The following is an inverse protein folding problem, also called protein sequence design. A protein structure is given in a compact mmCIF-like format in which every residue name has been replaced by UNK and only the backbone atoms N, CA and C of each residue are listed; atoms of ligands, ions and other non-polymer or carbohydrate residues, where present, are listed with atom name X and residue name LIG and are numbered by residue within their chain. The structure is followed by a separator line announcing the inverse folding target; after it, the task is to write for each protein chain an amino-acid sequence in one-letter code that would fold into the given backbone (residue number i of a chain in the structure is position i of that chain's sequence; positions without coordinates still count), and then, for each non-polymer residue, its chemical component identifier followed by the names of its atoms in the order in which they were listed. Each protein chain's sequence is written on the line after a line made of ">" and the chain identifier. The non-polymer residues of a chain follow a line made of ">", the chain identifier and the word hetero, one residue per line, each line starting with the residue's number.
data_IF_883527122251
#
_entry.id   IF_883527122251
#
_cell.length_a   1.000
_cell.length_b   1.000
_cell.length_c   1.000
_cell.angle_alpha   90.00
_cell.angle_beta   90.00
_cell.angle_gamma   90.00
#
_symmetry.space_group_name_H-M   'P 1'
#
loop_
_entity.id
_entity.type
_entity.pdbx_description
1 polymer ?
#
# COMPACT_ATOMS: atom_id res chain seq x y z
N UNK A 1 7.59 -13.86 -23.07
CA UNK A 1 8.00 -14.36 -21.01
C UNK A 1 7.70 -12.52 -20.59
N UNK A 2 7.08 -12.67 -19.75
CA UNK A 2 7.00 -11.34 -19.23
C UNK A 2 8.03 -11.20 -17.71
N UNK A 3 8.46 -10.20 -17.51
CA UNK A 3 9.44 -10.54 -16.20
C UNK A 3 8.79 -9.90 -15.10
N UNK A 4 8.72 -11.00 -14.16
CA UNK A 4 8.40 -11.11 -13.08
C UNK A 4 9.19 -10.63 -11.79
N UNK A 5 9.45 -9.09 -11.77
CA UNK A 5 10.17 -8.96 -10.86
C UNK A 5 9.92 -8.65 -9.52
N UNK A 6 10.46 -10.19 -8.83
CA UNK A 6 10.35 -10.57 -7.31
C UNK A 6 11.61 -9.92 -6.49
N UNK A 7 10.99 -8.40 -6.22
CA UNK A 7 12.10 -7.76 -5.46
C UNK A 7 12.04 -8.62 -4.24
N UNK A 8 13.42 -9.34 -3.57
CA UNK A 8 13.85 -9.61 -2.41
C UNK A 8 13.73 -9.32 -1.17
N UNK A 9 13.38 -7.85 -1.38
CA UNK A 9 13.03 -7.09 -0.30
C UNK A 9 11.59 -7.15 0.23
N UNK A 10 11.49 -7.21 1.36
CA UNK A 10 9.72 -7.18 2.01
C UNK A 10 9.17 -5.61 2.08
N UNK A 11 9.29 -5.58 0.84
CA UNK A 11 8.66 -3.62 0.42
C UNK A 11 7.46 -3.96 0.13
N UNK A 12 6.97 -2.29 -0.03
CA UNK A 12 5.55 -2.23 -0.50
C UNK A 12 5.45 -2.74 -2.01
N UNK A 13 4.50 -2.75 -2.65
CA UNK A 13 4.30 -3.12 -3.98
C UNK A 13 4.25 -2.31 -4.52
N UNK A 14 5.00 -2.28 -5.95
CA UNK A 14 5.49 -1.20 -7.29
C UNK A 14 5.11 -2.01 -7.88
N UNK A 15 4.68 -1.91 -9.17
CA UNK A 15 4.25 -2.51 -10.42
C UNK A 15 4.21 -1.56 -11.85
N UNK A 16 5.12 -1.83 -12.65
CA UNK A 16 4.88 -0.94 -13.97
C UNK A 16 5.35 -1.92 -14.80
N UNK A 17 4.53 -1.06 -15.67
CA UNK A 17 4.66 -1.85 -17.42
C UNK A 17 3.91 -1.13 -18.20
N UNK A 18 5.23 -0.38 -19.48
CA UNK A 18 4.71 0.68 -20.25
C UNK A 18 4.63 1.93 -19.28
N UNK A 19 3.61 2.19 -19.50
CA UNK A 19 2.64 3.74 -18.72
C UNK A 19 1.61 3.33 -17.32
N UNK A 20 1.73 1.96 -17.55
CA UNK A 20 0.67 1.90 -16.33
C UNK A 20 1.45 1.67 -14.77
N UNK A 21 0.94 1.68 -13.81
CA UNK A 21 1.55 1.08 -12.47
C UNK A 21 0.62 0.37 -11.73
N UNK A 22 0.80 0.28 -10.45
CA UNK A 22 0.23 -0.14 -9.13
C UNK A 22 0.83 -0.33 -8.25
N UNK A 23 0.43 1.27 -7.06
CA UNK A 23 1.50 1.28 -6.28
C UNK A 23 0.49 1.14 -4.63
N UNK A 24 1.07 0.33 -3.58
CA UNK A 24 0.97 -0.06 -2.32
C UNK A 24 1.60 0.88 -1.57
N UNK A 25 0.85 1.01 -0.27
CA UNK A 25 1.91 1.42 0.84
C UNK A 25 1.97 0.55 1.57
N UNK A 26 3.09 0.46 2.44
CA UNK A 26 3.73 -0.73 3.39
C UNK A 26 3.24 0.16 4.95
N UNK A 27 2.85 1.00 5.30
CA UNK A 27 2.68 1.37 6.86
C UNK A 27 1.78 2.64 6.43
N UNK A 28 0.12 2.49 7.59
CA UNK A 28 -0.70 3.40 7.82
C UNK A 28 -0.39 3.40 8.99
N UNK A 29 -1.18 4.31 9.33
CA UNK A 29 -0.87 4.51 10.69
C UNK A 29 -2.21 5.45 10.93
N UNK A 30 -3.36 4.78 11.78
CA UNK A 30 -4.93 5.67 11.74
C UNK A 30 -5.16 6.08 12.91
N UNK A 31 -4.50 7.43 12.94
CA UNK A 31 -4.80 7.99 14.33
C UNK A 31 -5.50 9.54 13.92
N UNK A 32 -6.15 9.79 13.31
CA UNK A 32 -6.95 10.86 12.61
C UNK A 32 -6.30 12.03 12.46
N UNK A 33 -5.46 12.14 12.44
CA UNK A 33 -4.37 13.26 11.99
C UNK A 33 -4.65 14.06 10.66
N UNK A 34 -5.30 13.37 9.41
CA UNK A 34 -5.59 13.37 8.54
C UNK A 34 -4.79 12.66 7.49
N UNK A 35 -4.03 12.24 7.79
CA UNK A 35 -2.54 11.98 6.99
C UNK A 35 -2.09 10.74 7.62
N UNK A 36 -1.74 10.02 6.22
CA UNK A 36 -1.62 8.05 6.18
C UNK A 36 -2.55 7.41 6.98
N UNK A 37 -3.27 7.70 7.21
CA UNK A 37 -4.61 6.88 8.29
C UNK A 37 -5.28 5.64 7.43
N UNK A 38 -5.22 5.69 6.19
CA UNK A 38 -6.14 4.72 5.13
C UNK A 38 -5.13 4.12 4.91
N UNK A 39 -4.98 2.62 4.65
CA UNK A 39 -4.83 2.31 2.80
C UNK A 39 -4.98 2.61 1.98
N UNK A 40 -4.48 3.05 0.66
CA UNK A 40 -5.19 3.48 -0.36
C UNK A 40 -3.63 3.48 -1.55
N UNK A 41 -4.32 2.52 -2.91
CA UNK A 41 -3.83 2.37 -3.98
C UNK A 41 -3.82 3.68 -4.74
N UNK A 42 -2.19 3.83 -5.45
CA UNK A 42 -1.95 4.49 -6.60
C UNK A 42 -2.32 3.98 -7.84
N UNK A 43 -2.74 4.17 -8.53
CA UNK A 43 -2.66 3.50 -9.74
C UNK A 43 -2.77 4.21 -11.32
N UNK A 44 -2.31 3.93 -12.30
CA UNK A 44 -2.17 4.84 -13.52
C UNK A 44 -2.40 4.17 -14.63
N UNK A 45 -3.18 4.07 -15.81
CA UNK A 45 -3.53 3.38 -16.84
C UNK A 45 -4.17 2.34 -16.64
N UNK A 46 -4.59 1.95 -15.55
CA UNK A 46 -5.51 0.61 -14.97
C UNK A 46 -6.92 0.19 -15.29
N UNK A 47 -7.29 -0.54 -16.46
CA UNK A 47 -8.74 -0.88 -16.08
C UNK A 47 -9.33 -1.45 -15.22
N UNK A 48 -8.79 -2.26 -14.32
CA UNK A 48 -9.53 -3.15 -13.50
C UNK A 48 -7.97 -3.44 -12.35
N UNK A 49 -8.94 -3.80 -11.24
CA UNK A 49 -8.05 -4.08 -9.73
C UNK A 49 -8.82 -5.06 -9.16
N UNK A 50 -7.78 -5.79 -8.68
CA UNK A 50 -8.68 -6.48 -7.73
C UNK A 50 -7.44 -6.35 -6.32
N UNK A 51 -7.88 -6.05 -5.31
CA UNK A 51 -7.40 -6.25 -3.77
C UNK A 51 -7.59 -6.81 -2.83
N UNK A 52 -6.68 -7.42 -2.33
CA UNK A 52 -6.64 -9.15 -1.14
C UNK A 52 -5.66 -8.32 -0.19
N UNK A 53 -6.47 -8.07 1.48
CA UNK A 53 -5.40 -7.74 2.40
C UNK A 53 -5.71 -8.96 3.49
N UNK A 54 -4.89 -9.70 3.68
CA UNK A 54 -4.82 -10.86 4.91
C UNK A 54 -4.05 -10.71 5.75
N UNK A 55 -5.02 -11.09 6.59
CA UNK A 55 -3.75 -11.40 8.45
C UNK A 55 -2.61 -12.21 7.81
N UNK A 56 -2.25 -12.22 8.94
CA UNK A 56 -1.04 -13.49 8.75
C UNK A 56 -1.58 -14.54 9.08
N UNK A 57 -2.51 -15.36 9.23
CA UNK A 57 -3.31 -16.15 9.72
C UNK A 57 -4.33 -16.46 8.13
N UNK A 58 -4.17 -15.66 7.59
CA UNK A 58 -4.62 -16.22 5.96
C UNK A 58 -6.14 -15.65 5.90
N UNK A 59 -6.84 -14.74 7.06
CA UNK A 59 -8.03 -14.28 7.23
C UNK A 59 -8.26 -13.19 6.27
N UNK A 60 -9.37 -13.40 5.58
CA UNK A 60 -9.57 -11.48 4.58
C UNK A 60 -9.91 -10.32 5.88
N UNK A 61 -8.98 -9.89 5.61
CA UNK A 61 -9.30 -8.27 6.82
C UNK A 61 -9.84 -7.26 5.71
N UNK A 62 -9.57 -6.85 4.46
CA UNK A 62 -10.67 -6.31 3.62
C UNK A 62 -10.15 -7.19 1.81
N UNK A 63 -10.97 -6.80 1.03
CA UNK A 63 -11.33 -6.98 -0.38
C UNK A 63 -12.32 -5.85 -1.22
N UNK A 64 -11.46 -5.89 -2.55
CA UNK A 64 -12.33 -4.94 -3.24
C UNK A 64 -11.66 -4.76 -4.83
N UNK A 65 -12.72 -4.54 -5.29
CA UNK A 65 -12.79 -4.91 -6.73
C UNK A 65 -12.27 -3.39 -7.64
N UNK A 66 -12.48 -2.27 -6.56
CA UNK A 66 -12.53 -0.97 -6.91
C UNK A 66 -10.91 -0.91 -8.05
N UNK A 67 -10.83 0.34 -8.80
CA UNK A 67 -9.77 0.77 -9.08
C UNK A 67 -9.13 1.04 -8.26
N UNK A 68 -9.55 2.82 -7.94
CA UNK A 68 -8.77 3.21 -6.47
C UNK A 68 -9.37 2.58 -5.09
N UNK A 69 -9.24 1.35 -4.83
CA UNK A 69 -9.56 0.81 -3.40
C UNK A 69 -9.18 1.36 -1.81
N UNK A 70 -10.11 1.99 -1.38
CA UNK A 70 -9.88 2.37 0.04
C UNK A 70 -9.83 1.65 1.34
N UNK A 71 -9.07 1.71 2.31
CA UNK A 71 -9.39 0.62 3.52
C UNK A 71 -9.19 1.90 4.40
N UNK A 72 -10.54 2.32 5.06
CA UNK A 72 -10.55 3.58 5.99
C UNK A 72 -11.13 3.79 7.44
N UNK A 73 -11.51 2.26 7.52
CA UNK A 73 -12.49 2.05 8.59
C UNK A 73 -11.06 1.50 9.58
N UNK A 74 -9.79 1.97 9.81
CA UNK A 74 -9.14 1.52 10.59
C UNK A 74 -8.83 1.91 11.78
N UNK A 75 -8.72 0.97 12.68
CA UNK A 75 -8.49 1.99 14.06
C UNK A 75 -7.26 0.98 15.47
N UNK A 76 -7.51 1.30 15.90
CA UNK A 76 -6.65 0.86 16.83
C UNK A 76 -6.91 -0.96 17.27
N UNK A 77 -7.84 -1.46 16.93
CA UNK A 77 -8.36 -3.03 16.74
C UNK A 77 -7.35 -3.36 15.39
N UNK A 78 -6.97 -2.98 14.52
CA UNK A 78 -6.48 -3.37 13.67
C UNK A 78 -5.39 -3.55 13.01
N UNK A 79 -4.49 -2.84 14.71
CA UNK A 79 -2.66 -3.13 14.68
C UNK A 79 -2.10 -4.27 14.19
N UNK A 80 -1.05 -4.19 13.33
CA UNK A 80 -0.06 -5.44 13.10
C UNK A 80 -0.15 -5.16 11.99
N UNK A 81 0.43 -6.71 11.30
CA UNK A 81 0.80 -6.79 10.05
C UNK A 81 0.18 -7.76 9.26
N UNK A 82 -0.08 -6.94 7.57
CA UNK A 82 -0.89 -7.84 6.87
C UNK A 82 -0.23 -8.11 5.55
N UNK A 83 -0.76 -9.08 4.57
CA UNK A 83 -0.37 -9.36 3.78
C UNK A 83 -1.17 -8.51 2.65
N UNK A 84 -0.70 -7.75 1.69
CA UNK A 84 -1.37 -7.43 0.65
C UNK A 84 -1.07 -7.98 -0.89
N UNK A 85 -2.11 -8.38 -1.46
CA UNK A 85 -2.21 -8.92 -2.82
C UNK A 85 -2.97 -8.06 -3.55
N UNK A 86 -2.65 -7.82 -5.04
CA UNK A 86 -3.02 -6.65 -6.07
C UNK A 86 -2.69 -7.30 -7.47
N UNK A 87 -3.80 -7.62 -8.06
CA UNK A 87 -3.73 -8.19 -9.55
C UNK A 87 -5.02 -7.20 -10.26
N UNK A 88 -4.32 -7.02 -11.42
CA UNK A 88 -5.44 -5.94 -12.28
C UNK A 88 -4.12 -6.13 -13.55
N UNK A 89 -5.45 -5.36 -14.89
CA UNK A 89 -5.04 -5.12 -16.02
C UNK A 89 -4.91 -3.90 -16.63
N UNK A 90 -3.69 -3.51 -17.19
CA UNK A 90 -3.86 -2.13 -18.08
C UNK A 90 -4.33 -2.04 -18.74
N UNK A 91 -4.21 -0.80 -19.33
CA UNK A 91 -5.24 -0.05 -20.53
C UNK A 91 -4.63 -0.97 -21.78
N UNK A 92 -3.49 -1.07 -22.12
CA UNK A 92 -2.81 -1.61 -22.59
C UNK A 92 -2.62 -3.55 -23.12
N UNK A 93 -3.65 -4.15 -22.23
CA UNK A 93 -3.93 -5.28 -21.94
C UNK A 93 -3.07 -6.29 -21.69
N UNK A 94 -2.55 -5.55 -20.58
CA UNK A 94 -1.24 -6.43 -20.21
C UNK A 94 -1.73 -6.73 -18.81
N UNK A 95 -1.36 -7.71 -17.99
CA UNK A 95 -1.53 -8.06 -16.46
C UNK A 95 -0.56 -7.68 -15.44
N UNK A 96 -1.13 -7.13 -14.38
CA UNK A 96 -0.15 -6.46 -13.24
C UNK A 96 -0.18 -7.37 -12.53
N UNK A 97 0.40 -8.04 -11.49
CA UNK A 97 0.56 -8.89 -10.25
C UNK A 97 1.40 -8.95 -9.34
N UNK A 98 1.47 -8.34 -7.89
CA UNK A 98 2.26 -8.31 -7.05
C UNK A 98 1.34 -8.32 -5.45
N UNK A 99 2.44 -8.40 -4.72
CA UNK A 99 2.19 -8.79 -3.35
C UNK A 99 3.35 -7.97 -2.21
N UNK A 100 2.89 -7.72 -1.48
CA UNK A 100 3.77 -7.10 -0.32
C UNK A 100 3.10 -6.95 1.00
N UNK A 101 3.52 -6.40 1.51
CA UNK A 101 3.66 -6.17 3.53
C UNK A 101 2.61 -5.12 3.79
N UNK A 102 1.62 -4.63 5.11
CA UNK A 102 1.15 -3.56 5.48
C UNK A 102 1.74 -3.99 6.59
N UNK A 103 2.05 -2.44 7.34
CA UNK A 103 1.80 -2.76 9.35
C UNK A 103 1.18 -1.66 9.22
N UNK A 104 0.28 -1.86 10.01
CA UNK A 104 -0.97 -0.80 10.73
C UNK A 104 -0.47 -0.24 11.80
N UNK A 105 0.00 0.75 12.59
CA UNK A 105 0.80 1.02 13.49
C UNK A 105 0.40 2.02 13.82
N UNK A 106 0.58 2.73 15.39
CA UNK A 106 0.22 3.65 15.88
C UNK A 106 1.55 4.15 16.65
N UNK A 107 1.42 5.96 16.84
CA UNK A 107 2.40 6.58 17.29
C UNK A 107 1.69 7.17 18.81
N UNK A 108 1.54 6.62 20.16
CA UNK A 108 1.56 6.92 21.00
C UNK A 108 2.15 8.11 21.87
N UNK A 109 2.16 9.48 20.56
CA UNK A 109 2.88 10.64 21.05
C UNK A 109 4.59 9.97 20.81
N UNK A 110 5.29 9.56 20.58
CA UNK A 110 6.68 9.19 20.24
C UNK A 110 7.07 10.26 19.16
N UNK A 111 8.41 10.59 19.44
CA UNK A 111 8.72 11.65 18.55
C UNK A 111 8.91 11.27 17.00
N UNK A 112 9.23 9.86 16.71
CA UNK A 112 9.21 9.08 15.17
C UNK A 112 8.25 7.88 15.67
N UNK A 113 8.20 7.45 14.43
CA UNK A 113 7.77 6.21 14.32
C UNK A 113 9.26 5.05 13.97
N UNK A 114 9.12 4.48 14.98
CA UNK A 114 10.46 3.12 14.63
C UNK A 114 9.60 2.07 13.33
N UNK A 115 10.33 2.15 12.47
CA UNK A 115 9.64 1.29 11.17
C UNK A 115 11.03 0.93 10.66
N UNK A 116 11.25 -0.45 10.57
CA UNK A 116 13.30 -1.09 9.81
C UNK A 116 13.26 -1.02 8.37
N UNK A 117 12.12 -0.99 7.74
CA UNK A 117 12.20 -0.96 6.08
C UNK A 117 11.91 0.75 6.13
N UNK A 118 12.31 0.75 4.41
CA UNK A 118 11.93 2.15 3.74
C UNK A 118 10.33 1.95 3.51
N UNK A 119 9.77 3.39 4.60
CA UNK A 119 8.36 3.73 5.00
C UNK A 119 7.75 4.31 2.88
N UNK A 120 7.00 4.01 2.73
CA UNK A 120 5.87 4.17 1.78
C UNK A 120 4.18 3.78 2.09
N UNK A 121 4.41 5.56 2.47
CA UNK A 121 2.80 5.58 2.89
C UNK A 121 1.46 6.09 1.97
N UNK A 122 0.75 6.04 1.97
CA UNK A 122 -0.40 6.65 1.02
C UNK A 122 -0.17 8.00 1.20
N UNK A 123 -0.18 8.98 -0.12
CA UNK A 123 -0.15 10.05 -0.20
C UNK A 123 -1.41 9.99 -0.43
N UNK A 124 -2.74 10.39 0.29
CA UNK A 124 -3.90 10.51 0.33
C UNK A 124 -4.30 11.79 -1.00
N UNK A 125 -3.24 12.95 -1.16
CA UNK A 125 -2.95 13.94 -1.58
C UNK A 125 -2.50 14.39 -2.92
N UNK A 126 -1.51 13.29 -3.35
CA UNK A 126 -1.16 13.25 -4.03
C UNK A 126 -0.65 12.24 -5.10
N UNK A 127 -2.05 11.38 -5.47
CA UNK A 127 -1.79 9.82 -6.03
C UNK A 127 -1.26 9.34 -7.38
N UNK A 128 -0.70 10.65 -7.78
CA UNK A 128 -0.12 10.47 -9.42
C UNK A 128 1.27 10.31 -9.20
N UNK A 129 1.71 10.31 -8.66
CA UNK A 129 3.64 10.19 -8.11
C UNK A 129 3.62 8.03 -8.39
N UNK A 130 4.08 7.78 -9.39
CA UNK A 130 4.73 6.52 -8.78
C UNK A 130 6.54 6.48 -8.31
N UNK A 131 6.55 5.70 -6.88
CA UNK A 131 7.56 6.41 -6.50
C UNK A 131 7.70 6.06 -4.84
N UNK A 132 8.74 6.38 -4.20
CA UNK A 132 8.40 6.61 -2.37
C UNK A 132 7.67 7.94 -2.12
N UNK A 133 6.59 7.46 -1.67
CA UNK A 133 5.90 9.21 -0.86
C UNK A 133 6.22 9.44 0.18
N UNK A 134 6.65 10.26 0.71
CA UNK A 134 6.83 10.03 2.65
C UNK A 134 5.41 11.19 2.93
N UNK A 135 4.48 10.94 3.84
CA UNK A 135 3.71 11.74 4.22
C UNK A 135 4.41 13.33 4.97
N UNK A 136 4.28 13.93 4.19
CA UNK A 136 4.90 15.36 4.73
C UNK A 136 4.98 15.63 6.48
N UNK A 137 4.17 15.01 7.17
CA UNK A 137 4.41 14.87 8.52
C UNK A 137 4.70 13.75 9.73
N UNK A 138 4.67 12.84 8.52
CA UNK A 138 5.38 11.54 10.03
C UNK A 138 6.93 11.57 10.08
N UNK A 139 7.53 11.40 11.02
CA UNK A 139 8.60 11.30 11.02
C UNK A 139 9.16 9.71 11.28
N UNK A 140 9.26 9.08 10.29
CA UNK A 140 10.21 7.73 10.44
C UNK A 140 11.63 7.00 10.60
N UNK A 141 12.06 6.64 12.02
CA UNK A 141 13.32 6.79 13.09
C UNK A 141 13.80 5.11 12.44
N UNK A 142 15.03 5.00 12.08
CA UNK A 142 15.94 3.93 11.98
C UNK A 142 16.22 3.00 13.28
#
# INVERSE_FOLDING_TARGET
>A
MSPSVIGTGQTHVAISIDSAFIQTPNVVTPNADGINDVFSISTRNINSLTTVILRLNGDTAFVSDAIAPVWSDLDSTDLGRYRVHVAGWSASGHQLTGSGLLDVILYNSAGCLSYPWTPVTSDQYDPRLFGVSYPSQEVFCE
#
